data_IF_791270775852
#
_entry.id   IF_791270775852
#
_cell.length_a   1.000
_cell.length_b   1.000
_cell.length_c   1.000
_cell.angle_alpha   90.00
_cell.angle_beta   90.00
_cell.angle_gamma   90.00
#
_symmetry.space_group_name_H-M   'P 1'
#
loop_
_entity.id
_entity.type
_entity.pdbx_description
1 polymer ?
#
# COMPACT_ATOMS: atom_id res chain seq x y z
N UNK A 1 4.25 -8.64 17.72
CA UNK A 1 4.33 -8.14 16.53
C UNK A 1 5.98 -7.86 16.14
N UNK A 2 5.88 -9.17 15.82
CA UNK A 2 7.69 -9.07 14.44
C UNK A 2 7.34 -8.34 13.60
N UNK A 3 8.60 -7.51 12.93
CA UNK A 3 9.02 -6.78 11.89
C UNK A 3 8.99 -7.75 10.61
N UNK A 4 8.31 -7.87 9.67
CA UNK A 4 8.70 -8.00 8.31
C UNK A 4 9.15 -7.80 7.62
N UNK A 5 10.80 -7.82 6.73
CA UNK A 5 11.37 -7.29 5.50
C UNK A 5 11.32 -8.06 4.23
N UNK A 6 10.90 -7.86 2.80
CA UNK A 6 11.31 -8.55 1.92
C UNK A 6 12.06 -7.45 0.57
N UNK A 7 12.36 -8.04 0.11
CA UNK A 7 12.73 -7.26 -0.99
C UNK A 7 12.82 -8.31 -2.68
N UNK A 8 12.64 -7.45 -3.23
CA UNK A 8 11.95 -7.91 -5.05
C UNK A 8 12.67 -7.13 -5.80
N UNK A 9 13.12 -7.66 -7.02
CA UNK A 9 13.73 -6.48 -8.00
C UNK A 9 12.25 -6.83 -9.07
N UNK A 10 12.36 -5.49 -9.91
CA UNK A 10 11.52 -5.29 -10.85
C UNK A 10 12.34 -4.61 -12.30
N UNK A 11 12.20 -5.46 -13.42
CA UNK A 11 13.14 -4.95 -14.41
C UNK A 11 12.11 -3.45 -15.20
N UNK A 12 11.56 -2.34 -14.08
CA UNK A 12 11.30 -1.13 -15.12
C UNK A 12 11.77 0.02 -13.96
N UNK A 13 12.32 1.13 -14.73
CA UNK A 13 12.77 2.36 -14.56
C UNK A 13 11.51 2.53 -12.86
N UNK A 14 12.44 2.75 -11.48
CA UNK A 14 12.03 2.81 -10.53
C UNK A 14 11.12 4.02 -10.33
N UNK A 15 10.73 5.38 -10.84
CA UNK A 15 10.42 6.29 -10.72
C UNK A 15 8.52 5.57 -12.04
N UNK A 16 9.17 4.45 -12.67
CA UNK A 16 7.68 4.26 -12.88
C UNK A 16 7.17 3.27 -11.97
N UNK A 17 7.67 2.42 -11.52
CA UNK A 17 7.57 1.74 -10.50
C UNK A 17 6.48 2.60 -9.11
N UNK A 18 7.50 3.70 -8.55
CA UNK A 18 6.97 4.11 -7.77
C UNK A 18 5.64 4.84 -8.46
N UNK A 19 5.70 5.77 -9.61
CA UNK A 19 4.21 6.28 -9.80
C UNK A 19 2.95 5.70 -10.01
N UNK A 20 3.36 3.94 -10.58
CA UNK A 20 2.32 3.32 -10.19
C UNK A 20 1.96 2.29 -9.04
N UNK A 21 3.20 2.23 -8.03
CA UNK A 21 2.08 1.91 -6.90
C UNK A 21 1.81 3.31 -5.91
N UNK A 22 2.26 4.17 -6.26
CA UNK A 22 1.94 5.79 -5.32
C UNK A 22 0.32 5.99 -5.57
N UNK A 23 -0.23 5.32 -6.66
CA UNK A 23 -2.02 5.40 -6.96
C UNK A 23 -2.44 4.49 -6.09
N UNK A 24 -3.28 4.40 -5.30
CA UNK A 24 -3.81 3.48 -4.38
C UNK A 24 -5.05 3.01 -5.65
N UNK A 25 -5.15 3.43 -6.28
CA UNK A 25 -6.39 2.82 -7.16
C UNK A 25 -5.66 1.37 -7.82
N UNK A 26 -4.61 1.62 -8.07
CA UNK A 26 -3.63 0.67 -8.51
C UNK A 26 -3.48 -0.85 -7.39
N UNK A 27 -3.86 -0.80 -6.72
CA UNK A 27 -3.67 -1.74 -5.35
C UNK A 27 -4.11 -3.17 -5.88
N UNK A 28 -5.85 -2.79 -6.44
CA UNK A 28 -6.08 -4.45 -6.46
C UNK A 28 -5.14 -5.31 -7.85
N UNK A 29 -4.53 -4.39 -8.47
CA UNK A 29 -3.77 -5.05 -9.27
C UNK A 29 -2.64 -5.85 -8.93
N UNK A 30 -1.96 -5.87 -8.14
CA UNK A 30 -0.74 -6.22 -7.01
C UNK A 30 -0.69 -6.72 -6.18
N UNK A 31 -1.86 -6.40 -5.27
CA UNK A 31 -2.38 -7.44 -3.94
C UNK A 31 -3.69 -7.71 -4.05
N UNK A 32 -3.82 -9.42 -3.71
CA UNK A 32 -4.41 -10.67 -4.54
C UNK A 32 -5.86 -10.47 -3.77
N UNK A 33 -5.64 -10.02 -2.91
CA UNK A 33 -6.81 -9.69 -1.58
C UNK A 33 -7.65 -8.74 -1.22
N UNK A 34 -7.11 -7.48 -2.00
CA UNK A 34 -7.56 -6.66 -2.41
C UNK A 34 -8.40 -6.38 -3.74
N UNK A 35 -9.75 -5.73 -3.82
CA UNK A 35 -10.62 -5.90 -4.36
C UNK A 35 -11.30 -4.65 -5.07
N UNK A 36 -10.88 -3.52 -4.25
CA UNK A 36 -11.46 -2.11 -4.31
C UNK A 36 -10.22 -1.34 -3.36
N UNK A 37 -9.65 -0.60 -3.70
CA UNK A 37 -8.90 0.61 -2.94
C UNK A 37 -8.68 2.39 -3.50
N UNK A 38 -9.21 3.04 -2.31
CA UNK A 38 -9.34 4.45 -3.22
C UNK A 38 -9.22 5.28 -2.17
N UNK A 39 -9.39 6.94 -2.47
CA UNK A 39 -9.05 7.69 -1.84
C UNK A 39 -10.66 8.37 -0.70
N UNK A 40 -10.51 8.13 0.78
CA UNK A 40 -11.38 8.50 1.62
C UNK A 40 -10.98 9.81 2.60
N UNK A 41 -11.20 10.80 1.50
CA UNK A 41 -10.43 12.25 1.92
C UNK A 41 -9.13 12.70 1.49
N UNK A 42 -8.35 13.27 2.35
CA UNK A 42 -7.13 14.29 2.10
C UNK A 42 -6.23 13.06 2.18
N UNK A 43 -5.72 12.58 2.98
CA UNK A 43 -4.66 11.55 3.45
C UNK A 43 -5.33 10.48 3.92
N UNK A 44 -6.35 9.76 3.90
CA UNK A 44 -7.08 8.44 4.32
C UNK A 44 -7.44 7.88 2.94
N UNK A 45 -7.52 6.56 3.20
CA UNK A 45 -7.72 5.71 1.87
C UNK A 45 -8.93 4.61 2.59
N UNK A 46 -9.82 4.13 1.74
CA UNK A 46 -10.73 2.93 2.20
C UNK A 46 -10.06 1.84 1.12
N UNK A 47 -10.18 0.50 1.51
CA UNK A 47 -9.48 -1.02 1.26
C UNK A 47 -10.36 -1.74 1.46
N UNK A 48 -10.88 -2.54 0.11
CA UNK A 48 -12.27 -3.62 0.68
C UNK A 48 -11.61 -5.00 -0.54
N UNK A 49 -11.88 -5.91 0.52
CA UNK A 49 -11.15 -7.46 0.13
C UNK A 49 -11.75 -8.19 0.52
N UNK A 50 -11.09 -9.59 0.20
CA UNK A 50 -11.25 -11.12 0.99
C UNK A 50 -10.00 -11.57 1.05
N UNK A 51 -10.37 -11.77 2.18
CA UNK A 51 -9.01 -13.06 2.99
C UNK A 51 -9.27 -13.99 3.92
N UNK A 52 -8.69 -15.30 3.12
CA UNK A 52 -9.32 -16.03 3.67
C UNK A 52 -10.35 -16.97 4.04
N UNK A 53 -11.02 -16.12 2.61
CA UNK A 53 -12.82 -16.15 2.80
C UNK A 53 -13.87 -15.08 3.85
N UNK A 54 -12.70 -14.34 4.92
CA UNK A 54 -13.64 -13.42 4.99
C UNK A 54 -13.23 -11.91 4.15
N UNK A 55 -14.38 -11.60 4.14
CA UNK A 55 -14.56 -10.10 3.81
C UNK A 55 -14.10 -9.13 4.82
N UNK A 56 -13.13 -8.20 4.30
CA UNK A 56 -12.28 -7.32 4.85
C UNK A 56 -13.04 -5.83 4.59
N UNK A 57 -12.68 -4.46 5.23
CA UNK A 57 -13.04 -2.99 4.82
C UNK A 57 -11.93 -2.62 6.05
N UNK A 58 -10.97 -2.03 5.78
CA UNK A 58 -9.83 -1.30 6.18
C UNK A 58 -9.81 0.33 5.94
N UNK A 59 -10.13 1.41 6.80
CA UNK A 59 -9.19 2.20 6.65
C UNK A 59 -8.01 2.91 7.20
N UNK A 60 -7.06 3.62 6.86
CA UNK A 60 -5.92 3.59 7.14
C UNK A 60 -5.36 5.18 6.24
N UNK A 61 -3.72 5.50 6.90
CA UNK A 61 -3.29 6.48 6.30
C UNK A 61 -2.66 5.76 4.75
N UNK A 62 -2.50 6.51 3.95
CA UNK A 62 -1.50 5.98 2.54
C UNK A 62 -1.13 7.29 2.10
N UNK A 63 0.69 7.27 2.14
CA UNK A 63 1.37 8.33 1.80
C UNK A 63 2.57 8.62 0.97
N UNK A 64 2.84 8.95 0.17
CA UNK A 64 3.77 8.77 -1.09
C UNK A 64 4.47 10.18 -1.03
N UNK A 65 5.89 9.61 -0.59
CA UNK A 65 6.92 10.72 -0.72
C UNK A 65 8.23 10.40 -2.06
N UNK A 66 7.68 11.57 -2.78
CA UNK A 66 8.23 11.20 -3.75
C UNK A 66 9.37 11.59 -3.99
N UNK A 67 10.26 12.25 -3.16
CA UNK A 67 11.37 12.86 -3.37
C UNK A 67 12.15 11.76 -2.89
N UNK A 68 11.45 10.99 -1.90
CA UNK A 68 12.66 9.81 -0.85
C UNK A 68 11.97 8.48 -1.80
N UNK A 69 11.08 8.16 -2.69
CA UNK A 69 10.70 7.14 -3.15
C UNK A 69 9.95 6.10 -2.31
N UNK A 70 9.38 6.96 -1.80
CA UNK A 70 9.11 6.00 -0.14
C UNK A 70 7.26 6.21 -0.04
N UNK A 71 6.97 4.23 0.01
CA UNK A 71 5.67 4.68 0.50
C UNK A 71 5.70 4.29 1.90
N UNK A 72 4.14 5.01 2.70
CA UNK A 72 4.16 4.61 4.19
C UNK A 72 3.03 4.48 4.56
N UNK A 73 1.95 3.46 5.01
CA UNK A 73 1.06 3.35 5.10
C UNK A 73 0.74 2.33 6.59
N UNK A 74 -0.25 2.83 7.44
CA UNK A 74 -1.35 2.17 8.74
C UNK A 74 -2.34 2.05 8.59
N UNK A 75 -3.03 1.49 9.55
CA UNK A 75 -4.37 1.04 9.57
C UNK A 75 -5.17 1.79 10.77
N UNK A 76 -6.46 2.11 10.69
CA UNK A 76 -7.53 3.12 11.82
C UNK A 76 -7.77 2.20 12.93
N UNK A 77 -7.69 0.43 12.31
CA UNK A 77 -8.63 -0.03 13.30
C UNK A 77 -7.10 -1.54 13.97
N UNK A 78 -5.70 -0.93 13.56
CA UNK A 78 -4.29 -1.60 14.05
C UNK A 78 -3.95 -1.07 13.98
N UNK A 79 -3.77 -0.20 15.41
CA UNK A 79 -2.39 0.65 15.51
C UNK A 79 -1.40 0.05 15.55
N UNK A 80 -0.97 -1.63 15.79
CA UNK A 80 0.57 -2.10 15.43
C UNK A 80 0.75 -2.02 14.24
N UNK A 81 -0.19 -2.06 13.44
CA UNK A 81 -0.15 -2.50 11.85
C UNK A 81 0.40 -0.96 10.65
N UNK A 82 1.73 -1.04 10.78
CA UNK A 82 2.17 -0.01 9.75
C UNK A 82 3.24 -0.65 8.77
N UNK A 83 3.48 0.16 7.64
CA UNK A 83 4.76 -0.93 6.72
C UNK A 83 5.20 0.37 6.18
N UNK A 84 6.31 0.02 5.60
CA UNK A 84 7.14 1.13 4.46
C UNK A 84 7.16 0.10 2.93
N UNK A 85 7.36 0.86 2.28
CA UNK A 85 7.84 0.35 0.96
C UNK A 85 8.77 1.53 0.45
N UNK A 86 10.50 1.02 0.37
CA UNK A 86 11.30 2.44 -0.41
C UNK A 86 11.19 1.66 -1.95
N UNK A 87 11.36 2.67 -2.84
CA UNK A 87 11.89 1.97 -4.16
C UNK A 87 13.18 2.85 -4.68
N UNK A 88 14.10 1.89 -5.06
CA UNK A 88 15.76 2.52 -5.11
C UNK A 88 15.86 1.80 -7.04
N UNK A 89 17.03 2.44 -7.44
CA UNK A 89 17.33 1.79 -8.36
C UNK A 89 18.36 2.69 -9.49
#
# INVERSE_FOLDING_TARGET
MGDYTGRIEINRPAAEVFAFLSDIRNMPLYLPTVQQAGPQGLDHVAIEGDSHGHHYHSTGSFRADAEARRLTWDSDSRLDYRGELRISG
#
